data_IF_387041731520
#
_entry.id   IF_387041731520
#
_cell.length_a   1.000
_cell.length_b   1.000
_cell.length_c   1.000
_cell.angle_alpha   90.00
_cell.angle_beta   90.00
_cell.angle_gamma   90.00
#
_symmetry.space_group_name_H-M   'P 1'
#
loop_
_entity.id
_entity.type
_entity.pdbx_description
1 polymer ?
#
# COMPACT_ATOMS: atom_id res chain seq x y z
N UNK A 1 -14.25 10.25 -10.69
CA UNK A 1 -12.91 11.03 -10.18
C UNK A 1 -11.70 9.95 -9.53
N UNK A 2 -11.55 8.78 -9.38
CA UNK A 2 -10.84 7.64 -9.00
C UNK A 2 -10.22 7.26 -10.70
N UNK A 3 -11.24 7.05 -11.85
CA UNK A 3 -10.66 6.56 -12.99
C UNK A 3 -9.68 7.98 -13.30
N UNK A 4 -9.55 9.23 -12.60
CA UNK A 4 -8.45 10.01 -13.74
C UNK A 4 -7.54 10.42 -12.74
N UNK A 5 -7.27 9.65 -11.46
CA UNK A 5 -6.16 9.68 -10.41
C UNK A 5 -5.70 8.51 -11.05
N UNK A 6 -6.26 7.39 -11.49
CA UNK A 6 -5.30 5.82 -11.75
C UNK A 6 -4.96 5.83 -13.13
N UNK A 7 -5.55 6.55 -14.14
CA UNK A 7 -6.00 5.94 -15.21
C UNK A 7 -4.75 6.53 -16.50
N UNK A 8 -5.24 8.16 -16.47
CA UNK A 8 -4.47 8.71 -17.09
C UNK A 8 -3.63 9.61 -16.54
N UNK A 9 -3.56 10.03 -14.77
CA UNK A 9 -2.72 10.82 -13.86
C UNK A 9 -1.36 9.76 -13.23
N UNK A 10 -1.65 8.34 -13.61
CA UNK A 10 -0.40 7.72 -12.58
C UNK A 10 0.59 8.36 -12.72
N UNK A 11 1.47 8.65 -13.08
CA UNK A 11 2.64 9.13 -13.58
C UNK A 11 2.49 10.45 -12.52
N UNK A 12 1.56 11.38 -12.66
CA UNK A 12 1.26 12.34 -12.05
C UNK A 12 1.18 12.19 -10.24
N UNK A 13 0.34 11.15 -9.74
CA UNK A 13 -0.03 10.25 -8.45
C UNK A 13 1.55 10.36 -8.18
N UNK A 14 2.28 9.58 -8.68
CA UNK A 14 3.24 8.99 -8.09
C UNK A 14 4.82 10.16 -8.26
N UNK A 15 4.34 11.55 -9.19
CA UNK A 15 5.28 12.58 -9.31
C UNK A 15 4.96 13.26 -7.78
N UNK A 16 3.38 13.61 -7.21
CA UNK A 16 3.27 14.72 -6.56
C UNK A 16 3.73 13.89 -5.23
N UNK A 17 3.90 12.00 -5.18
CA UNK A 17 4.28 11.75 -3.76
C UNK A 17 5.86 11.81 -3.86
N UNK A 18 6.30 11.90 -5.03
CA UNK A 18 8.09 12.13 -4.95
C UNK A 18 8.44 13.57 -4.91
N UNK A 19 7.53 14.29 -4.98
CA UNK A 19 7.60 16.00 -4.87
C UNK A 19 7.68 16.39 -3.39
N UNK A 20 6.37 15.59 -3.10
CA UNK A 20 6.28 15.68 -0.99
C UNK A 20 7.82 15.21 -0.52
N UNK A 21 8.16 13.76 -1.00
CA UNK A 21 9.28 13.12 -0.31
C UNK A 21 10.84 13.62 -0.87
N UNK A 22 10.69 14.86 -1.65
CA UNK A 22 12.03 15.88 -2.04
C UNK A 22 12.31 16.82 -1.12
N UNK A 23 10.80 17.31 -0.32
CA UNK A 23 10.95 18.30 0.43
C UNK A 23 11.47 18.08 2.01
N UNK A 24 11.24 16.56 1.82
CA UNK A 24 11.94 16.26 3.18
C UNK A 24 13.18 15.76 3.75
N UNK A 25 13.67 15.87 4.83
CA UNK A 25 15.52 16.01 5.04
C UNK A 25 15.95 14.00 4.70
N UNK A 26 16.80 13.56 4.52
CA UNK A 26 17.13 12.14 4.07
C UNK A 26 16.98 11.52 5.94
N UNK A 27 17.03 12.41 6.86
CA UNK A 27 17.32 12.18 8.08
C UNK A 27 15.33 12.09 8.36
N UNK A 28 14.96 12.52 7.81
CA UNK A 28 13.00 12.12 8.04
C UNK A 28 13.17 10.64 7.53
N UNK A 29 13.92 10.08 6.93
CA UNK A 29 13.32 8.48 5.79
C UNK A 29 14.19 7.75 7.09
N UNK A 30 15.00 8.13 7.80
CA UNK A 30 15.52 7.54 8.33
C UNK A 30 14.85 6.06 9.34
N UNK A 31 13.72 6.38 10.23
CA UNK A 31 12.57 5.86 10.56
C UNK A 31 11.27 5.71 9.96
N UNK A 32 11.00 6.18 8.73
CA UNK A 32 10.09 6.46 8.57
C UNK A 32 9.47 5.32 8.12
N UNK A 33 8.16 4.79 8.55
CA UNK A 33 7.38 3.45 8.34
C UNK A 33 6.10 4.22 7.42
N UNK A 34 5.16 2.84 7.51
CA UNK A 34 4.24 2.53 6.38
C UNK A 34 3.17 3.15 6.76
N UNK A 35 2.74 3.64 8.05
CA UNK A 35 1.99 4.58 8.23
C UNK A 35 2.26 6.17 8.26
N UNK A 36 3.40 6.48 8.18
CA UNK A 36 4.12 7.93 7.84
C UNK A 36 3.75 7.90 6.38
N UNK A 37 4.14 6.98 5.30
CA UNK A 37 3.95 6.83 3.82
C UNK A 37 2.31 6.87 3.42
N UNK A 38 1.61 6.32 4.45
CA UNK A 38 0.10 6.50 3.94
C UNK A 38 -0.02 7.69 4.68
N UNK A 39 0.03 8.59 5.70
CA UNK A 39 -0.52 9.90 5.48
C UNK A 39 0.25 10.57 4.79
N UNK A 40 1.61 10.62 4.03
CA UNK A 40 1.95 11.62 2.76
C UNK A 40 0.96 10.65 1.59
N UNK A 41 0.22 10.14 1.25
CA UNK A 41 -0.59 9.57 0.20
C UNK A 41 -1.51 10.05 0.26
N UNK A 42 -2.67 10.18 1.97
CA UNK A 42 -3.56 10.39 1.92
C UNK A 42 -3.37 12.42 1.97
N UNK A 43 -2.54 12.93 2.03
CA UNK A 43 -2.47 14.46 1.94
C UNK A 43 -1.90 14.49 0.44
N UNK A 44 -2.05 13.90 -0.30
CA UNK A 44 -1.83 14.01 -1.76
C UNK A 44 -3.07 13.52 -2.19
N UNK A 45 -4.14 12.53 -2.17
CA UNK A 45 -5.51 12.63 -2.44
C UNK A 45 -6.54 13.06 -1.87
N UNK A 46 -7.33 13.53 -3.15
CA UNK A 46 -8.65 14.29 -2.74
C UNK A 46 -9.52 13.49 -1.16
N UNK A 47 -9.62 14.93 -0.27
CA UNK A 47 -9.95 14.40 1.24
C UNK A 47 -11.62 13.36 0.97
N UNK A 48 -12.52 13.40 -0.41
CA UNK A 48 -13.76 12.85 -0.20
C UNK A 48 -13.68 11.94 -1.49
N UNK A 49 -12.69 11.21 -1.79
CA UNK A 49 -12.22 9.70 -2.72
C UNK A 49 -11.72 8.64 -2.07
N UNK A 50 -11.50 8.91 -0.64
CA UNK A 50 -10.89 7.57 -0.23
C UNK A 50 -11.44 7.28 1.43
N UNK A 51 -10.85 5.89 2.20
CA UNK A 51 -11.03 5.82 3.03
C UNK A 51 -10.02 5.02 3.27
N UNK A 52 -9.39 5.87 4.97
CA UNK A 52 -8.10 4.74 5.09
C UNK A 52 -8.40 3.34 6.17
N UNK A 53 -8.07 2.80 5.91
CA UNK A 53 -7.65 1.38 6.70
C UNK A 53 -9.16 0.64 6.58
N UNK A 54 -9.76 0.07 5.60
CA UNK A 54 -11.11 0.07 5.53
C UNK A 54 -11.34 -1.38 5.74
N UNK A 55 -11.72 -1.82 6.80
CA UNK A 55 -12.35 -2.82 7.24
C UNK A 55 -12.63 -4.00 6.77
N UNK A 56 -12.48 -5.35 6.61
CA UNK A 56 -13.06 -6.27 5.79
C UNK A 56 -13.05 -7.54 6.87
N UNK A 57 -14.27 -8.60 6.85
CA UNK A 57 -14.35 -9.56 7.41
C UNK A 57 -13.93 -10.02 6.02
N UNK A 58 -12.58 -10.83 6.25
CA UNK A 58 -12.16 -12.01 4.92
C UNK A 58 -12.14 -13.41 5.30
N UNK A 59 -12.74 -13.94 6.54
CA UNK A 59 -13.03 -15.01 6.89
C UNK A 59 -13.16 -15.27 8.05
N UNK A 60 -14.61 -16.19 8.33
CA UNK A 60 -15.09 -16.60 9.52
C UNK A 60 -14.74 -18.30 10.27
N UNK A 61 -14.15 -17.98 10.86
CA UNK A 61 -13.48 -19.76 11.90
C UNK A 61 -12.75 -18.97 12.61
N UNK A 62 -12.87 -19.86 14.49
CA UNK A 62 -14.07 -19.43 14.97
C UNK A 62 -14.66 -17.85 14.83
N UNK A 63 -13.93 -17.08 15.58
CA UNK A 63 -14.26 -15.92 15.24
C UNK A 63 -13.90 -15.03 14.23
N UNK A 64 -14.28 -13.48 13.53
CA UNK A 64 -14.00 -13.27 12.36
C UNK A 64 -12.75 -12.90 12.15
N UNK A 65 -11.84 -13.15 11.03
CA UNK A 65 -10.87 -12.61 10.50
C UNK A 65 -11.09 -11.24 9.98
N UNK A 66 -10.05 -10.15 10.89
CA UNK A 66 -10.33 -9.00 9.96
C UNK A 66 -9.58 -8.62 9.18
N UNK A 67 -9.76 -8.17 8.00
CA UNK A 67 -8.54 -7.24 6.80
C UNK A 67 -8.78 -6.13 6.70
N UNK A 68 -7.42 -5.27 6.55
CA UNK A 68 -7.46 -4.06 6.24
C UNK A 68 -6.69 -3.76 5.36
N UNK A 69 -8.03 -2.82 4.68
CA UNK A 69 -7.39 -2.63 2.85
C UNK A 69 -6.39 -0.91 3.90
N UNK A 70 -5.77 -0.80 3.06
CA UNK A 70 -4.63 0.75 4.14
C UNK A 70 -5.17 1.60 2.88
N UNK A 71 -5.63 1.41 1.87
CA UNK A 71 -6.55 3.18 1.45
C UNK A 71 -7.66 2.24 0.09
N UNK A 72 -8.86 2.81 0.48
CA UNK A 72 -10.03 2.28 -0.57
C UNK A 72 -10.29 3.62 -1.19
N UNK A 73 -10.55 3.57 -2.76
CA UNK A 73 -10.87 4.60 -3.25
C UNK A 73 -12.02 4.14 -4.02
N UNK A 74 -13.11 5.00 -3.72
CA UNK A 74 -14.59 5.19 -4.51
C UNK A 74 -14.86 6.39 -4.46
N UNK A 75 -15.77 6.75 -5.89
CA UNK A 75 -16.64 7.71 -5.85
C UNK A 75 -17.57 8.21 -4.69
N UNK A 76 -17.81 9.17 -4.69
CA UNK A 76 -19.28 9.93 -3.46
C UNK A 76 -20.29 9.59 -4.22
N UNK A 77 -20.68 9.37 -5.38
CA UNK A 77 -21.79 9.01 -6.12
C UNK A 77 -21.66 7.90 -7.05
N UNK A 78 -22.86 7.13 -6.57
CA UNK A 78 -22.78 5.80 -7.35
C UNK A 78 -21.48 5.70 -8.18
N UNK A 79 -20.46 5.20 -7.80
CA UNK A 79 -18.86 4.66 -8.61
C UNK A 79 -18.87 3.56 -9.06
N UNK A 80 -18.80 3.72 -10.81
CA UNK A 80 -18.62 3.17 -11.92
C UNK A 80 -17.25 2.50 -11.41
N UNK A 81 -16.35 3.33 -10.61
CA UNK A 81 -14.94 2.79 -10.88
C UNK A 81 -14.45 2.93 -8.93
N UNK A 82 -13.57 1.79 -8.81
CA UNK A 82 -12.96 1.63 -7.40
C UNK A 82 -11.93 1.03 -7.53
N UNK A 83 -11.09 1.58 -6.48
CA UNK A 83 -9.72 1.36 -5.95
C UNK A 83 -9.48 0.52 -4.99
N UNK A 84 -8.45 -0.23 -4.94
CA UNK A 84 -7.61 -1.26 -3.54
C UNK A 84 -5.91 -0.21 -3.50
N UNK A 85 -5.60 0.13 -2.65
CA UNK A 85 -4.30 0.72 -2.78
C UNK A 85 -3.62 -0.35 -1.54
N UNK A 86 -2.41 -1.00 -1.26
CA UNK A 86 -1.76 -1.42 -0.70
C UNK A 86 -0.44 -0.52 -0.53
N UNK A 87 0.04 -0.44 0.66
CA UNK A 87 1.31 0.35 0.69
C UNK A 87 2.20 -0.33 1.38
N UNK A 88 3.43 -0.67 0.67
CA UNK A 88 4.86 -1.38 1.13
C UNK A 88 5.89 -0.14 1.47
N UNK A 89 6.70 -0.49 2.74
CA UNK A 89 8.11 0.71 2.90
C UNK A 89 8.40 -0.05 3.40
N UNK A 90 9.83 0.28 2.75
CA UNK A 90 11.34 0.08 2.93
C UNK A 90 11.94 0.63 3.48
N UNK A 91 12.21 1.29 4.71
CA UNK A 91 12.76 2.51 4.86
C UNK A 91 14.78 1.85 5.05
N UNK A 92 15.39 3.18 4.71
CA UNK A 92 17.16 3.01 4.68
C UNK A 92 17.68 2.34 5.76
N UNK A 93 17.39 2.20 7.00
CA UNK A 93 17.80 1.55 7.78
C UNK A 93 17.85 -0.16 7.57
N UNK A 94 16.44 -0.58 7.69
CA UNK A 94 16.12 -1.74 7.46
C UNK A 94 16.77 -2.08 5.83
N UNK A 95 16.88 -1.43 4.53
CA UNK A 95 17.62 -2.14 3.33
C UNK A 95 19.09 -1.67 3.89
N UNK A 96 20.08 -0.98 4.35
CA UNK A 96 21.29 -0.79 4.80
C UNK A 96 21.01 -2.05 5.66
N UNK A 97 20.40 -2.38 6.39
CA UNK A 97 21.21 -3.76 7.33
C UNK A 97 21.05 -5.14 6.63
N UNK A 98 19.52 -5.00 5.77
CA UNK A 98 19.93 -6.07 4.55
C UNK A 98 20.95 -6.46 3.69
N UNK A 99 21.58 -5.38 3.20
CA UNK A 99 23.34 -5.02 3.05
C UNK A 99 24.30 -6.12 3.78
N UNK A 100 24.44 -5.28 4.84
CA UNK A 100 24.99 -5.69 5.87
C UNK A 100 25.00 -7.39 6.62
N UNK A 101 23.87 -7.89 6.16
CA UNK A 101 23.19 -9.23 6.84
C UNK A 101 22.83 -9.57 8.23
N UNK A 102 22.93 -7.95 9.08
CA UNK A 102 22.17 -7.57 10.48
C UNK A 102 22.05 -6.63 10.79
N UNK A 103 21.47 -6.27 11.80
CA UNK A 103 20.74 -4.72 12.25
C UNK A 103 21.60 -3.71 12.13
N UNK A 104 21.25 -2.64 11.79
CA UNK A 104 22.53 -1.60 12.08
C UNK A 104 21.42 -0.79 12.84
N UNK A 105 21.24 -0.30 14.00
CA UNK A 105 19.77 0.92 14.34
C UNK A 105 20.66 2.00 13.99
N UNK A 106 22.00 2.42 14.53
CA UNK A 106 22.08 3.97 14.51
C UNK A 106 23.73 3.78 13.29
N UNK A 107 22.93 3.89 12.19
CA UNK A 107 23.86 3.46 10.64
C UNK A 107 24.86 5.11 10.67
N UNK A 108 26.65 5.18 10.54
CA UNK A 108 26.70 6.60 9.74
C UNK A 108 25.87 6.86 9.00
N UNK A 109 25.34 8.81 8.78
CA UNK A 109 24.75 9.70 7.87
C UNK A 109 25.11 9.47 6.61
N UNK A 110 26.70 9.17 6.34
CA UNK A 110 27.04 9.20 5.18
C UNK A 110 26.69 7.86 4.60
N UNK A 111 26.75 6.60 5.16
CA UNK A 111 26.40 4.93 4.73
C UNK A 111 24.68 5.17 4.29
N UNK A 112 24.40 6.39 4.94
CA UNK A 112 22.60 6.02 4.31
C UNK A 112 22.20 7.56 2.91
N UNK A 113 23.20 8.29 3.14
CA UNK A 113 23.44 9.24 1.87
C UNK A 113 24.11 8.20 0.49
N UNK A 114 25.03 7.58 1.43
CA UNK A 114 25.33 6.79 -0.31
C UNK A 114 24.54 5.44 -0.92
N UNK A 115 23.86 4.89 -0.11
CA UNK A 115 23.05 3.91 -0.41
C UNK A 115 21.39 4.66 -0.39
N UNK A 116 21.66 5.58 -0.06
CA UNK A 116 20.30 6.49 -1.26
C UNK A 116 20.63 6.74 -2.24
N UNK A 117 21.67 7.02 -2.84
CA UNK A 117 22.28 7.39 -4.21
C UNK A 117 22.37 6.12 -5.04
N UNK A 118 23.12 5.05 -4.38
CA UNK A 118 22.66 3.35 -5.30
C UNK A 118 21.14 3.51 -5.22
N UNK A 119 20.27 3.37 -4.33
CA UNK A 119 18.97 3.11 -5.13
C UNK A 119 18.22 4.18 -5.74
N UNK A 120 18.73 5.24 -6.06
CA UNK A 120 18.08 5.55 -7.19
C UNK A 120 18.30 4.94 -8.91
N UNK A 121 19.77 4.68 -8.48
CA UNK A 121 20.63 4.28 -9.98
C UNK A 121 20.18 2.59 -10.30
N UNK A 122 19.62 1.91 -9.14
CA UNK A 122 19.74 0.91 -9.61
C UNK A 122 18.16 -0.06 -10.26
N UNK A 123 18.39 -0.89 -11.29
CA UNK A 123 17.30 -1.78 -11.86
C UNK A 123 15.68 -2.07 -11.23
N UNK A 124 14.83 -2.33 -11.28
CA UNK A 124 14.19 -2.98 -10.65
C UNK A 124 14.10 -3.84 -9.95
N UNK A 125 14.81 -4.79 -10.52
CA UNK A 125 15.50 -6.32 -10.64
C UNK A 125 16.87 -6.30 -8.97
N UNK A 126 17.41 -5.37 -9.34
CA UNK A 126 18.64 -4.78 -8.42
C UNK A 126 17.93 -4.73 -6.81
N UNK A 127 16.68 -3.97 -7.38
CA UNK A 127 16.02 -3.44 -5.95
C UNK A 127 15.19 -4.91 -5.45
N UNK A 128 14.35 -5.74 -6.27
CA UNK A 128 13.68 -6.60 -5.60
C UNK A 128 14.78 -7.66 -4.86
N UNK A 129 15.72 -7.88 -5.37
CA UNK A 129 16.89 -8.72 -4.78
C UNK A 129 17.66 -8.39 -4.01
N UNK A 130 17.25 -7.13 -3.21
CA UNK A 130 18.07 -6.74 -2.05
C UNK A 130 16.93 -7.48 -0.76
N UNK A 131 18.02 -7.55 0.26
CA UNK A 131 17.16 -7.99 1.62
C UNK A 131 17.28 -7.09 2.35
N UNK A 132 16.00 -7.26 3.08
CA UNK A 132 15.31 -6.17 4.28
C UNK A 132 15.38 -6.70 5.52
N UNK A 133 15.97 -5.74 6.33
CA UNK A 133 15.65 -6.54 7.84
C UNK A 133 13.92 -5.40 8.32
N UNK A 134 13.66 -6.37 9.45
CA UNK A 134 12.74 -5.42 9.47
C UNK A 134 12.43 -6.11 11.29
N UNK A 135 11.91 -5.34 12.52
CA UNK A 135 11.30 -5.70 13.39
C UNK A 135 9.99 -6.52 13.75
N UNK A 136 10.19 -8.54 13.78
CA UNK A 136 9.42 -9.00 13.92
C UNK A 136 8.50 -8.90 14.90
N UNK A 137 7.11 -8.44 15.09
CA UNK A 137 6.33 -8.32 16.36
C UNK A 137 6.18 -9.51 16.92
N UNK A 138 5.89 -10.16 16.06
CA UNK A 138 5.48 -12.17 16.28
C UNK A 138 6.47 -13.21 17.06
N UNK A 139 7.80 -12.53 16.55
CA UNK A 139 9.12 -13.13 16.72
C UNK A 139 9.83 -12.68 17.90
N UNK A 140 9.57 -11.42 18.18
CA UNK A 140 10.60 -10.42 19.23
C UNK A 140 11.80 -10.00 18.33
N UNK A 141 11.80 -10.29 17.36
CA UNK A 141 13.57 -10.08 16.86
C UNK A 141 13.30 -10.17 15.63
N UNK A 142 14.43 -9.38 14.92
CA UNK A 142 15.28 -8.71 13.22
C UNK A 142 14.84 -10.01 12.81
N UNK A 143 14.00 -9.63 11.52
CA UNK A 143 14.27 -10.68 10.65
C UNK A 143 14.62 -10.03 9.17
N UNK A 144 15.29 -11.07 8.44
CA UNK A 144 15.53 -10.54 7.23
C UNK A 144 14.68 -11.16 6.45
N UNK A 145 14.03 -10.25 5.45
CA UNK A 145 13.47 -10.95 3.75
C UNK A 145 13.36 -10.07 2.75
N UNK A 146 13.56 -10.96 1.48
CA UNK A 146 13.89 -10.58 0.79
C UNK A 146 13.37 -9.75 -0.22
N UNK A 147 13.33 -8.19 -0.49
CA UNK A 147 12.30 -7.31 -0.64
C UNK A 147 11.42 -8.11 -2.09
N UNK A 148 11.17 -8.99 -3.05
CA UNK A 148 10.68 -9.72 -3.79
C UNK A 148 9.76 -10.47 -3.14
N UNK A 149 10.40 -11.02 -2.18
CA UNK A 149 9.02 -11.37 -1.27
C UNK A 149 7.90 -11.11 -0.77
N UNK A 150 8.37 -10.09 0.33
CA UNK A 150 7.99 -8.91 0.54
C UNK A 150 6.81 -8.38 -0.31
N UNK A 151 6.69 -7.57 -1.45
CA UNK A 151 6.09 -7.35 -2.32
C UNK A 151 4.90 -8.40 -2.99
N UNK A 152 5.68 -9.29 -2.94
CA UNK A 152 4.43 -10.94 -3.28
C UNK A 152 3.95 -10.89 -2.59
N UNK A 153 3.99 -11.06 -1.30
CA UNK A 153 2.92 -11.32 -0.22
C UNK A 153 2.45 -9.82 -0.28
N UNK A 154 2.33 -8.87 -0.62
CA UNK A 154 1.15 -7.18 -0.67
C UNK A 154 0.43 -8.23 -2.29
N UNK A 155 1.14 -8.33 -2.97
CA UNK A 155 0.39 -8.83 -4.40
C UNK A 155 -1.07 -10.03 -4.08
N UNK A 156 -0.10 -10.65 -3.33
CA UNK A 156 -1.37 -12.16 -2.73
C UNK A 156 -2.10 -11.45 -1.38
N UNK A 157 -1.71 -10.31 -0.81
CA UNK A 157 -3.16 -10.02 0.19
C UNK A 157 -4.00 -9.10 -0.96
N UNK A 158 -3.49 -8.21 -1.74
CA UNK A 158 -4.19 -7.35 -2.54
C UNK A 158 -5.31 -7.82 -2.99
N UNK A 159 -5.12 -9.15 -3.52
CA UNK A 159 -5.92 -10.01 -4.63
C UNK A 159 -6.80 -10.75 -4.04
N UNK A 160 -6.33 -10.59 -2.35
CA UNK A 160 -7.84 -11.23 -1.75
C UNK A 160 -8.29 -10.35 -1.32
N UNK A 161 -8.09 -9.05 -0.74
CA UNK A 161 -9.09 -8.51 -0.38
C UNK A 161 -9.78 -8.06 -1.50
N UNK A 162 -9.47 -7.83 -3.18
CA UNK A 162 -10.35 -7.82 -4.38
C UNK A 162 -11.46 -9.09 -4.35
N UNK A 163 -11.00 -10.24 -4.01
CA UNK A 163 -12.17 -11.13 -3.69
C UNK A 163 -12.55 -11.17 -2.98
N UNK A 164 -12.64 -10.50 -1.72
CA UNK A 164 -13.49 -10.17 -0.70
C UNK A 164 -14.57 -9.17 -1.07
N UNK A 165 -13.99 -7.87 -1.71
CA UNK A 165 -14.87 -7.07 -1.92
C UNK A 165 -15.60 -7.33 -2.96
N UNK A 166 -15.69 -8.54 -3.81
CA UNK A 166 -16.46 -8.80 -4.80
C UNK A 166 -17.51 -9.37 -4.24
N UNK A 167 -17.54 -9.97 -2.64
CA UNK A 167 -18.50 -10.43 -1.97
C UNK A 167 -19.41 -9.49 -1.51
N UNK A 168 -19.47 -8.27 -1.80
CA UNK A 168 -20.41 -7.18 -1.50
C UNK A 168 -20.71 -7.04 0.14
N UNK A 169 -21.69 -6.50 1.04
CA UNK A 169 -21.90 -6.54 2.05
C UNK A 169 -21.75 -7.69 3.07
N UNK A 170 -21.17 -7.77 4.37
CA UNK A 170 -21.11 -9.03 5.33
C UNK A 170 -21.96 -9.72 5.61
N UNK A 171 -23.27 -8.28 5.25
CA UNK A 171 -24.84 -8.60 5.82
C UNK A 171 -25.12 -10.03 5.11
N UNK A 172 -25.08 -10.09 4.03
CA UNK A 172 -25.27 -11.06 2.65
C UNK A 172 -24.21 -12.32 2.52
N UNK A 173 -23.00 -12.13 3.02
CA UNK A 173 -22.21 -13.14 2.56
C UNK A 173 -21.22 -13.75 3.78
N UNK A 174 -21.49 -13.60 4.94
CA UNK A 174 -20.66 -13.58 6.35
C UNK A 174 -19.23 -13.30 6.20
N UNK A 175 -18.60 -12.84 5.29
CA UNK A 175 -17.59 -12.43 4.44
C UNK A 175 -17.82 -11.36 3.35
N UNK A 176 -17.29 -10.42 3.56
CA UNK A 176 -17.39 -8.86 2.88
C UNK A 176 -16.52 -7.42 3.63
N UNK A 177 -17.29 -6.40 2.73
CA UNK A 177 -17.27 -5.33 2.95
C UNK A 177 -18.00 -5.28 5.27
N UNK A 178 -17.03 -4.68 5.91
CA UNK A 178 -17.31 -4.65 7.42
C UNK A 178 -17.00 -3.05 7.58
N UNK A 179 -17.09 -2.08 6.67
CA UNK A 179 -16.88 -0.83 7.20
C UNK A 179 -18.19 0.21 7.45
N UNK A 180 -18.28 0.71 8.28
CA UNK A 180 -19.58 1.67 8.47
C UNK A 180 -19.72 3.23 7.60
N UNK A 181 -17.87 3.24 6.96
CA UNK A 181 -18.09 4.70 6.34
C UNK A 181 -18.66 4.57 4.59
N UNK A 182 -18.56 3.05 4.64
CA UNK A 182 -18.97 2.93 2.92
C UNK A 182 -20.52 2.08 2.71
N UNK A 183 -21.15 2.56 1.96
CA UNK A 183 -22.49 2.06 1.22
C UNK A 183 -21.79 1.19 0.60
N UNK A 184 -22.80 0.20 0.30
CA UNK A 184 -22.48 -1.49 -0.64
C UNK A 184 -23.62 -1.32 -1.48
N UNK A 185 -24.00 -0.99 -2.75
CA UNK A 185 -25.13 -1.09 -3.40
C UNK A 185 -24.94 -2.39 -4.63
N UNK A 186 -26.21 -2.94 -4.70
CA UNK A 186 -25.99 -3.80 -6.29
C UNK A 186 -25.67 -3.20 -7.50
N UNK A 187 -24.80 -3.60 -8.56
CA UNK A 187 -24.72 -2.79 -9.57
C UNK A 187 -23.58 -2.89 -10.18
N UNK A 188 -23.46 -2.76 -11.25
CA UNK A 188 -21.92 -3.19 -11.72
C UNK A 188 -21.18 -1.77 -11.56
N UNK A 189 -20.04 -1.99 -11.08
CA UNK A 189 -18.53 -1.51 -11.19
C UNK A 189 -17.48 -2.14 -11.53
N UNK A 190 -16.17 -1.28 -12.06
CA UNK A 190 -15.07 -1.89 -12.16
C UNK A 190 -14.27 -1.17 -11.05
N UNK A 191 -13.15 -2.40 -10.80
CA UNK A 191 -12.49 -2.85 -9.87
C UNK A 191 -11.04 -2.52 -10.04
N UNK A 192 -9.76 -1.99 -9.49
CA UNK A 192 -8.43 -2.37 -9.64
C UNK A 192 -7.69 -1.69 -8.29
N UNK A 193 -6.69 -2.91 -8.06
CA UNK A 193 -5.76 -2.71 -7.60
C UNK A 193 -4.17 -2.55 -7.50
N UNK A 194 -3.96 -1.77 -6.78
CA UNK A 194 -2.99 -1.13 -6.75
C UNK A 194 -1.38 -1.48 -5.41
N UNK A 195 -0.44 -1.39 -6.07
CA UNK A 195 0.71 -2.21 -4.86
C UNK A 195 1.85 -1.02 -5.41
N UNK A 196 1.48 0.28 -4.21
CA UNK A 196 2.81 1.22 -4.36
C UNK A 196 3.81 0.81 -3.02
N UNK A 197 4.65 0.44 -3.50
CA UNK A 197 6.20 0.00 -3.05
C UNK A 197 6.93 1.42 -2.94
N UNK A 198 7.35 1.63 -1.92
CA UNK A 198 8.60 2.53 -1.61
C UNK A 198 9.65 2.38 -0.91
N UNK A 199 11.18 2.92 -1.37
CA UNK A 199 12.00 2.52 -1.21
C UNK A 199 13.01 3.50 -0.88
N UNK A 200 13.85 3.46 0.85
CA UNK A 200 14.77 4.79 0.54
C UNK A 200 14.16 6.23 0.25
N UNK A 201 14.36 6.90 -0.18
CA UNK A 201 13.50 8.39 -0.08
C UNK A 201 12.88 8.83 -1.58
N UNK A 202 12.59 8.05 -2.42
CA UNK A 202 12.74 8.44 -3.52
C UNK A 202 12.13 7.37 -4.68
N UNK A 203 12.32 6.12 -4.42
CA UNK A 203 12.24 4.83 -5.27
C UNK A 203 10.61 4.36 -5.22
N UNK A 204 9.75 4.31 -6.05
CA UNK A 204 9.03 3.65 -6.22
C UNK A 204 8.73 3.27 -7.33
N UNK A 205 7.82 1.46 -6.99
CA UNK A 205 7.63 0.85 -7.78
C UNK A 205 6.04 0.37 -7.29
N UNK A 206 5.45 0.71 -8.74
CA UNK A 206 3.98 -0.03 -8.65
C UNK A 206 3.91 -0.61 -9.30
N UNK A 207 2.83 -1.56 -8.62
CA UNK A 207 2.06 -2.93 -9.36
C UNK A 207 1.13 -2.87 -9.23
N UNK A 208 0.16 -3.46 -10.50
CA UNK A 208 -1.48 -3.18 -10.89
C UNK A 208 -1.98 -4.66 -10.97
N UNK A 209 -3.37 -4.48 -10.67
CA UNK A 209 -4.42 -5.62 -11.21
C UNK A 209 -4.91 -5.04 -12.33
N UNK A 210 -5.52 -6.12 -13.13
CA UNK A 210 -6.33 -6.18 -14.23
C UNK A 210 -7.42 -4.97 -13.72
N UNK A 211 -8.44 -5.02 -14.42
CA UNK A 211 -9.73 -4.52 -14.31
C UNK A 211 -10.53 -5.67 -13.74
N UNK A 212 -10.77 -5.67 -13.01
CA UNK A 212 -12.56 -6.76 -12.31
C UNK A 212 -13.54 -6.26 -12.75
N UNK A 213 -14.89 -6.43 -13.18
CA UNK A 213 -16.06 -5.98 -13.44
C UNK A 213 -16.52 -6.90 -11.81
N UNK A 214 -17.34 -6.20 -10.92
CA UNK A 214 -18.52 -6.98 -10.00
C UNK A 214 -19.41 -6.13 -9.92
N UNK A 215 -20.64 -7.62 -9.24
CA UNK A 215 -21.45 -6.53 -9.15
C UNK A 215 -22.32 -5.69 -7.89
N UNK A 216 -21.25 -5.30 -7.34
CA UNK A 216 -21.62 -3.92 -6.26
C UNK A 216 -20.78 -2.78 -6.87
N UNK A 217 -21.34 -2.05 -6.45
CA UNK A 217 -20.49 -0.64 -6.29
C UNK A 217 -20.45 0.13 -4.83
N UNK A 218 -19.54 0.62 -4.52
CA UNK A 218 -19.33 1.55 -3.39
C UNK A 218 -19.64 3.50 -3.43
N UNK A 219 -19.81 3.77 -2.69
CA UNK A 219 -19.71 5.31 -2.54
C UNK A 219 -19.49 5.02 -0.68
N UNK A 220 -18.78 6.89 -0.70
CA UNK A 220 -18.62 7.03 0.86
C UNK A 220 -19.90 7.30 1.43
N UNK A 221 -20.28 6.90 2.63
CA UNK A 221 -21.11 7.77 3.55
C UNK A 221 -20.87 8.97 3.91
N UNK A 222 -21.86 9.90 3.56
CA UNK A 222 -21.98 11.45 4.48
C UNK A 222 -22.34 11.16 5.93
#
# INVERSE_FOLDING_TARGET
MVEGILNSNESQFIREILCYHKKKSLRSFRDYNENSFQTAIELILPSNCYISEMRLIVEKIPKYKYGFIDLFLCDISCGTFSAVIELKLFNLIGLLSGEMGRWVGNPPFKSLIDLDKKLQTESEEELLNRNYFYWSKEELKYKSIKVKKYIDNGKIQLNNYINILKKGDVSQNEVGVFDERINVGMGYSYMMGYLIVFLGTQRIIVKKTKYKKIDYYFSLKK
#
